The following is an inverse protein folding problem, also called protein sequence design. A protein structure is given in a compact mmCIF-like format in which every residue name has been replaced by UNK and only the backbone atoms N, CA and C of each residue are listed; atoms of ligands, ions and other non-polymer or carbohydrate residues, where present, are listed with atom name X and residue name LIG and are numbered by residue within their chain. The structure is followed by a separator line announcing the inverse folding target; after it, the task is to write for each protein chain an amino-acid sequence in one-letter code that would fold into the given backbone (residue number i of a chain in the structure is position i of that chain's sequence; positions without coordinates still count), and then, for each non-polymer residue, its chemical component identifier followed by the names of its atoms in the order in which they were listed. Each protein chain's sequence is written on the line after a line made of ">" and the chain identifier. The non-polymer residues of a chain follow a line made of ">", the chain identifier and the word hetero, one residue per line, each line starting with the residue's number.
data_IF_686820117028
#
_entry.id   IF_686820117028
#
_cell.length_a   1.000
_cell.length_b   1.000
_cell.length_c   1.000
_cell.angle_alpha   90.00
_cell.angle_beta   90.00
_cell.angle_gamma   90.00
#
_symmetry.space_group_name_H-M   'P 1'
#
loop_
_entity.id
_entity.type
_entity.pdbx_description
1 polymer ?
#
# COMPACT_ATOMS: atom_id res chain seq x y z
N UNK A 1 0.28 15.16 -80.23
CA UNK A 1 -0.68 16.13 -79.19
C UNK A 1 -1.95 15.42 -78.99
N UNK A 2 -2.08 15.35 -77.53
CA UNK A 2 -3.38 16.17 -76.72
C UNK A 2 -4.11 14.25 -77.01
N UNK A 3 -4.72 13.77 -76.05
CA UNK A 3 -5.37 14.10 -74.79
C UNK A 3 -5.88 12.71 -73.70
N UNK A 4 -5.25 12.48 -72.87
CA UNK A 4 -5.40 12.15 -71.43
C UNK A 4 -7.58 12.11 -70.92
N UNK A 5 -7.77 10.97 -70.96
CA UNK A 5 -9.25 11.11 -69.75
C UNK A 5 -9.04 9.95 -69.61
N UNK A 6 -9.24 9.37 -68.50
CA UNK A 6 -9.18 9.56 -67.19
C UNK A 6 -10.72 8.67 -66.66
N UNK A 7 -10.55 7.48 -65.91
CA UNK A 7 -11.53 6.96 -64.95
C UNK A 7 -11.47 6.05 -63.99
N UNK A 8 -10.26 5.66 -63.21
CA UNK A 8 -9.79 4.64 -62.09
C UNK A 8 -10.81 4.72 -61.47
N UNK A 9 -11.54 4.30 -60.66
CA UNK A 9 -13.13 4.25 -59.41
C UNK A 9 -12.02 3.64 -58.35
N UNK A 10 -11.18 4.41 -57.83
CA UNK A 10 -10.80 3.98 -56.53
C UNK A 10 -12.09 4.22 -55.17
N UNK A 11 -12.84 3.21 -54.93
CA UNK A 11 -13.32 3.28 -53.59
C UNK A 11 -12.66 3.35 -52.60
N UNK A 12 -13.02 4.87 -52.15
CA UNK A 12 -12.33 5.27 -50.38
C UNK A 12 -13.40 4.52 -49.79
N UNK A 13 -12.81 3.54 -49.19
CA UNK A 13 -13.63 2.54 -48.16
C UNK A 13 -13.43 3.53 -47.03
N UNK A 14 -14.31 4.24 -46.31
CA UNK A 14 -13.97 4.87 -45.24
C UNK A 14 -14.44 3.92 -44.01
N UNK A 15 -13.37 3.60 -43.39
CA UNK A 15 -13.48 2.77 -41.98
C UNK A 15 -13.65 3.22 -41.42
N UNK A 16 -14.81 3.28 -40.00
CA UNK A 16 -15.12 3.78 -39.25
C UNK A 16 -13.60 3.65 -37.90
N UNK A 17 -12.95 4.62 -37.78
CA UNK A 17 -11.73 4.72 -36.53
C UNK A 17 -12.97 4.25 -34.85
N UNK A 18 -12.99 2.88 -34.45
CA UNK A 18 -13.72 3.09 -33.47
C UNK A 18 -13.20 3.21 -32.66
N UNK A 19 -13.07 4.55 -31.90
CA UNK A 19 -11.67 4.77 -30.76
C UNK A 19 -12.53 4.51 -29.64
N UNK A 20 -12.07 3.26 -29.27
CA UNK A 20 -11.70 2.30 -27.93
C UNK A 20 -11.37 3.98 -26.43
N UNK A 21 -12.68 4.68 -26.16
CA UNK A 21 -12.10 4.61 -25.10
C UNK A 21 -11.38 4.06 -23.82
N UNK A 22 -10.42 3.43 -24.13
CA UNK A 22 -10.27 2.81 -22.32
C UNK A 22 -10.23 3.85 -21.27
N UNK A 23 -11.52 3.54 -20.60
CA UNK A 23 -11.57 4.55 -19.40
C UNK A 23 -10.64 3.54 -18.52
N UNK A 24 -9.23 4.19 -18.17
CA UNK A 24 -8.58 3.68 -17.52
C UNK A 24 -8.82 3.66 -16.04
N UNK A 25 -9.59 2.39 -15.81
CA UNK A 25 -9.90 1.76 -14.24
C UNK A 25 -8.88 2.41 -13.35
N UNK A 26 -9.01 2.91 -12.33
CA UNK A 26 -7.57 3.07 -11.16
C UNK A 26 -7.39 2.27 -10.88
N UNK A 27 -5.93 1.42 -11.49
CA UNK A 27 -5.06 0.72 -10.88
C UNK A 27 -5.17 0.89 -9.69
N UNK A 28 -4.84 -0.48 -8.72
CA UNK A 28 -4.41 -0.55 -7.68
C UNK A 28 -3.38 -0.07 -7.08
N UNK A 29 -2.43 0.42 -6.40
CA UNK A 29 -0.92 0.73 -6.11
C UNK A 29 -0.79 0.01 -4.68
N UNK A 30 -1.14 -0.33 -4.46
CA UNK A 30 -0.89 -1.86 -2.88
C UNK A 30 -1.05 -3.40 -3.48
N UNK A 31 0.05 -3.75 -3.18
CA UNK A 31 -0.67 -5.49 -2.95
C UNK A 31 -0.84 -5.70 -1.08
N UNK A 32 -1.79 -6.56 -0.89
CA UNK A 32 -2.01 -6.99 0.35
C UNK A 32 -0.95 -8.29 0.46
N UNK A 33 0.23 -8.47 1.65
CA UNK A 33 0.79 -9.07 1.98
C UNK A 33 0.00 -10.70 1.91
N UNK A 34 -1.05 -10.93 2.86
CA UNK A 34 -1.82 -11.75 3.61
C UNK A 34 -2.04 -12.60 2.65
N UNK A 35 -2.84 -11.58 1.64
CA UNK A 35 -3.69 -12.46 0.05
C UNK A 35 -3.11 -12.50 -1.30
N UNK A 36 -2.14 -11.42 -1.48
CA UNK A 36 -1.76 -11.49 -2.44
C UNK A 36 -2.21 -10.12 -3.62
N UNK A 37 -3.37 -9.95 -2.93
CA UNK A 37 -4.47 -9.19 -3.80
C UNK A 37 -3.62 -7.87 -4.39
N UNK A 38 -4.06 -7.04 -5.12
CA UNK A 38 -4.12 -5.66 -5.44
C UNK A 38 -4.98 -5.28 -4.71
N UNK A 39 -4.81 -3.93 -3.57
CA UNK A 39 -6.03 -3.53 -2.94
C UNK A 39 -5.82 -1.58 -2.95
N UNK A 40 -6.52 -1.30 -2.44
CA UNK A 40 -6.86 0.68 -2.12
C UNK A 40 -6.67 0.60 -0.58
N UNK A 41 -5.73 1.16 -0.26
CA UNK A 41 -5.52 1.77 0.91
C UNK A 41 -6.13 2.89 1.55
N UNK A 42 -6.93 3.04 2.41
CA UNK A 42 -7.29 3.75 3.06
C UNK A 42 -7.14 3.92 4.78
N UNK A 43 -7.10 4.88 5.08
CA UNK A 43 -6.79 4.91 6.92
C UNK A 43 -7.93 4.84 7.73
N UNK A 44 -7.88 4.35 8.35
CA UNK A 44 -9.15 4.25 9.52
C UNK A 44 -8.84 5.62 10.10
N UNK A 45 -10.52 6.50 10.42
CA UNK A 45 -10.09 7.57 11.54
C UNK A 45 -9.71 7.50 12.68
N UNK A 46 -10.19 6.52 13.30
CA UNK A 46 -10.44 6.45 14.93
C UNK A 46 -9.11 5.75 15.31
N UNK A 47 -8.42 4.99 14.60
CA UNK A 47 -7.41 3.73 14.71
C UNK A 47 -6.21 4.02 13.76
N UNK A 48 -6.43 4.66 12.90
CA UNK A 48 -5.43 5.20 11.16
C UNK A 48 -4.71 3.26 11.04
N UNK A 49 -5.71 2.25 10.67
CA UNK A 49 -5.17 1.13 10.39
C UNK A 49 -5.77 1.25 8.97
N UNK A 50 -4.70 0.77 8.16
CA UNK A 50 -4.86 0.48 6.85
C UNK A 50 -5.99 -0.58 6.94
N UNK A 51 -6.65 0.29 5.95
CA UNK A 51 -8.51 -1.09 5.48
C UNK A 51 -8.11 -0.80 4.12
N UNK A 52 -8.60 -1.87 3.20
CA UNK A 52 -9.18 -2.23 1.58
C UNK A 52 -10.11 -1.27 1.62
N UNK A 53 -10.00 -0.58 0.85
CA UNK A 53 -11.67 0.14 0.92
C UNK A 53 -12.43 -0.11 0.00
N UNK A 54 -12.51 -1.63 -0.41
CA UNK A 54 -13.40 -2.41 -1.14
C UNK A 54 -13.63 -3.45 -0.31
N UNK A 55 -12.80 -4.36 0.29
CA UNK A 55 -13.16 -5.31 1.47
C UNK A 55 -13.75 -4.50 2.65
N UNK A 56 -13.58 -3.43 2.37
CA UNK A 56 -13.77 -2.70 4.12
C UNK A 56 -12.66 -3.73 5.38
N UNK A 57 -12.28 -4.05 5.29
CA UNK A 57 -11.21 -5.15 6.00
C UNK A 57 -9.75 -4.54 6.31
N UNK A 58 -9.22 -4.96 7.54
CA UNK A 58 -8.24 -4.20 7.95
C UNK A 58 -6.60 -5.35 6.89
N UNK A 59 -5.63 -4.54 6.87
CA UNK A 59 -4.66 -5.09 5.93
C UNK A 59 -3.39 -4.52 7.01
N UNK A 60 -2.88 -6.12 7.43
CA UNK A 60 -1.96 -5.81 8.66
C UNK A 60 -0.67 -5.45 7.26
N UNK A 61 0.00 -6.03 6.64
CA UNK A 61 1.54 -5.49 5.87
C UNK A 61 0.89 -5.69 4.53
N UNK A 62 1.35 -4.51 3.71
CA UNK A 62 1.28 -4.23 2.21
C UNK A 62 2.24 -3.92 1.76
N UNK A 63 2.68 -3.86 0.40
CA UNK A 63 3.56 -3.35 -0.49
C UNK A 63 3.05 -2.51 -1.30
N UNK A 64 3.62 -0.75 -1.13
CA UNK A 64 3.44 0.06 -2.27
C UNK A 64 4.15 -0.74 -3.51
N UNK A 65 3.52 -0.63 -4.53
CA UNK A 65 3.68 -1.28 -5.97
C UNK A 65 4.88 -0.32 -6.92
N UNK A 66 4.66 0.82 -5.97
CA UNK A 66 5.60 1.96 -6.54
C UNK A 66 6.85 2.61 -6.36
N UNK A 67 6.65 2.13 -5.10
CA UNK A 67 8.15 2.28 -4.47
C UNK A 67 8.69 1.11 -3.89
N UNK A 68 7.70 0.18 -3.86
CA UNK A 68 8.56 -1.30 -3.37
C UNK A 68 8.56 -1.33 -2.17
N UNK A 69 8.28 -0.49 -0.74
CA UNK A 69 8.40 -0.53 0.28
C UNK A 69 7.31 -1.13 0.80
N UNK A 70 7.12 -2.11 1.65
CA UNK A 70 6.65 -2.86 2.62
C UNK A 70 6.16 -2.42 3.55
N UNK A 71 4.79 -1.35 4.05
CA UNK A 71 4.08 -0.85 5.13
C UNK A 71 3.47 -1.57 5.77
N UNK A 72 3.68 -1.24 7.43
CA UNK A 72 2.66 -2.21 8.44
C UNK A 72 1.26 -1.50 8.86
N UNK A 73 0.53 -2.01 8.39
CA UNK A 73 -0.78 -1.32 8.16
C UNK A 73 -1.49 -0.81 9.09
N UNK A 74 -1.34 -1.00 10.66
CA UNK A 74 -1.48 -0.90 11.56
C UNK A 74 -0.98 0.73 12.07
N UNK A 75 0.11 0.66 11.67
CA UNK A 75 0.98 2.34 11.77
C UNK A 75 1.29 3.48 10.71
N UNK A 76 1.32 2.24 9.40
CA UNK A 76 2.07 3.53 8.13
C UNK A 76 3.16 3.17 8.14
N UNK A 77 3.97 3.08 8.84
CA UNK A 77 5.20 2.58 9.14
C UNK A 77 5.80 1.52 7.63
N UNK A 78 7.05 2.02 7.06
CA UNK A 78 7.91 0.57 6.29
C UNK A 78 8.67 0.06 7.15
N UNK A 79 8.57 -0.92 6.64
CA UNK A 79 9.70 -2.16 7.27
C UNK A 79 9.78 -3.17 6.36
N UNK A 80 10.85 -2.74 5.52
CA UNK A 80 11.46 -3.29 4.59
C UNK A 80 12.42 -4.05 5.38
N UNK A 81 12.62 -5.20 5.29
CA UNK A 81 13.61 -6.11 5.72
C UNK A 81 13.63 -6.87 7.40
N UNK A 82 12.52 -6.26 7.52
CA UNK A 82 12.09 -6.25 9.33
C UNK A 82 10.81 -7.20 9.53
N UNK A 83 10.45 -8.50 8.23
CA UNK A 83 9.33 -8.99 8.44
C UNK A 83 10.10 -10.65 8.31
N UNK A 84 9.17 -11.25 9.43
CA UNK A 84 9.27 -13.17 8.62
C UNK A 84 8.11 -13.19 7.96
N UNK A 85 8.03 -14.32 7.45
CA UNK A 85 7.21 -15.09 7.10
C UNK A 85 7.41 -16.50 7.58
N UNK A 86 6.06 -16.66 8.54
CA UNK A 86 5.71 -17.70 9.55
C UNK A 86 5.46 -19.38 8.62
N UNK A 87 5.98 -20.24 8.89
CA UNK A 87 5.24 -21.22 8.38
C UNK A 87 3.62 -22.12 7.91
N UNK A 88 3.08 -20.95 9.15
CA UNK A 88 1.42 -21.01 8.24
C UNK A 88 1.45 -19.88 7.20
N UNK A 89 2.66 -19.31 6.22
CA UNK A 89 2.44 -18.61 5.36
C UNK A 89 2.11 -16.80 5.92
N UNK A 90 2.24 -16.10 6.88
CA UNK A 90 1.60 -15.22 7.77
C UNK A 90 2.77 -14.62 7.37
N UNK A 91 3.12 -13.20 7.82
CA UNK A 91 3.97 -12.14 8.05
C UNK A 91 3.65 -11.50 9.36
N UNK A 92 5.10 -11.32 9.75
CA UNK A 92 5.07 -10.85 11.35
C UNK A 92 6.33 -9.86 11.00
N UNK A 93 6.47 -8.81 11.97
CA UNK A 93 7.46 -8.04 12.80
C UNK A 93 8.66 -9.43 13.57
N UNK A 94 9.91 -9.13 12.50
CA UNK A 94 11.20 -9.81 13.05
C UNK A 94 11.51 -9.17 13.87
N UNK A 95 11.27 -9.00 15.47
CA UNK A 95 11.64 -8.81 16.63
C UNK A 95 13.40 -8.91 16.81
N UNK A 96 13.67 -9.84 16.31
CA UNK A 96 15.36 -9.81 16.49
C UNK A 96 15.75 -8.72 15.72
N UNK A 97 15.07 -7.82 14.60
CA UNK A 97 15.88 -6.93 14.09
C UNK A 97 15.65 -5.89 14.89
N UNK A 98 14.90 -5.71 15.78
CA UNK A 98 14.32 -4.97 16.87
C UNK A 98 15.18 -4.95 18.18
N UNK A 99 16.49 -4.75 18.25
CA UNK A 99 17.20 -4.81 19.83
C UNK A 99 16.03 -4.58 21.21
N UNK A 100 16.25 -5.29 21.65
CA UNK A 100 15.35 -5.53 23.05
C UNK A 100 15.27 -4.14 23.93
N UNK A 101 16.28 -2.93 23.70
CA UNK A 101 15.75 -1.46 24.11
C UNK A 101 15.61 -0.57 22.57
N UNK A 102 15.21 -1.01 21.55
CA UNK A 102 15.54 -0.07 20.58
C UNK A 102 14.55 0.35 20.49
N UNK A 103 15.04 1.90 20.51
CA UNK A 103 14.22 3.39 19.83
C UNK A 103 14.39 3.19 18.24
N UNK A 104 13.73 2.07 17.32
CA UNK A 104 13.73 2.19 15.82
C UNK A 104 13.73 3.81 15.80
N UNK A 105 14.65 4.52 15.71
CA UNK A 105 14.60 5.85 14.26
C UNK A 105 14.55 5.26 12.82
N UNK A 106 13.54 4.73 12.43
CA UNK A 106 13.15 4.53 10.57
C UNK A 106 13.56 5.71 10.71
N UNK A 107 14.99 6.41 9.69
CA UNK A 107 15.40 7.18 9.60
C UNK A 107 14.52 8.08 8.47
N UNK A 108 13.06 8.45 8.53
CA UNK A 108 12.48 9.29 7.79
C UNK A 108 11.97 10.01 9.00
N UNK A 109 12.62 10.59 9.99
CA UNK A 109 12.48 11.73 10.62
C UNK A 109 11.80 11.60 12.03
N UNK A 110 10.66 10.93 12.21
CA UNK A 110 9.94 11.40 13.46
C UNK A 110 9.42 10.36 13.89
N UNK A 111 9.23 9.02 13.77
CA UNK A 111 8.91 7.72 14.17
C UNK A 111 9.53 7.04 15.23
N UNK A 112 9.45 6.40 16.54
CA UNK A 112 9.89 6.04 17.00
C UNK A 112 8.82 4.80 17.68
N UNK A 113 9.27 3.33 17.04
CA UNK A 113 8.64 2.26 17.51
C UNK A 113 9.93 1.15 19.01
N UNK A 114 8.23 1.04 19.79
CA UNK A 114 9.15 0.28 20.92
C UNK A 114 8.42 -1.56 20.88
N UNK A 115 8.60 -2.38 21.13
CA UNK A 115 8.28 -3.88 21.37
C UNK A 115 8.58 -4.15 22.43
N UNK A 116 7.71 -4.64 23.05
CA UNK A 116 7.89 -5.07 24.74
C UNK A 116 7.09 -6.29 24.98
N UNK A 117 7.57 -7.32 24.57
CA UNK A 117 6.76 -8.77 24.55
C UNK A 117 5.37 -8.56 23.54
N UNK A 118 3.74 -8.34 24.18
CA UNK A 118 2.76 -8.50 24.00
C UNK A 118 2.42 -6.86 23.64
N UNK A 119 3.04 -5.76 24.48
CA UNK A 119 3.06 -4.44 24.26
C UNK A 119 4.01 -3.95 22.94
N UNK A 120 3.48 -3.30 22.33
CA UNK A 120 3.95 -2.57 20.67
C UNK A 120 3.62 -0.61 21.05
N UNK A 121 4.69 0.01 21.38
CA UNK A 121 4.62 1.74 21.43
C UNK A 121 4.61 2.46 20.60
N UNK A 122 4.30 2.85 19.74
CA UNK A 122 4.85 3.56 18.75
C UNK A 122 4.57 5.53 19.05
N UNK A 123 5.70 6.15 18.93
CA UNK A 123 5.60 7.63 19.18
C UNK A 123 5.84 8.07 17.74
N UNK A 124 5.19 9.20 17.32
CA UNK A 124 5.17 10.12 16.13
C UNK A 124 5.04 11.35 16.81
N UNK A 125 5.49 12.32 16.07
CA UNK A 125 5.55 13.88 16.21
C UNK A 125 4.13 13.94 16.75
N UNK A 126 2.76 13.65 15.93
CA UNK A 126 2.02 14.26 16.22
C UNK A 126 0.77 13.28 17.41
N UNK A 127 1.09 12.16 17.59
CA UNK A 127 0.70 10.72 17.89
C UNK A 127 1.68 9.73 18.69
N UNK A 128 1.14 9.33 20.03
CA UNK A 128 1.68 7.96 20.75
C UNK A 128 0.66 7.23 20.66
N UNK A 129 0.69 5.95 19.80
CA UNK A 129 -0.22 4.66 20.08
C UNK A 129 0.38 4.10 21.34
N UNK A 130 -0.03 3.02 21.51
CA UNK A 130 0.03 1.52 22.70
C UNK A 130 -0.74 0.75 21.88
N UNK A 131 -0.31 -0.31 21.72
CA UNK A 131 -1.16 -1.53 21.39
C UNK A 131 -0.87 -2.82 22.39
N UNK A 132 -1.52 -3.13 23.01
CA UNK A 132 -1.06 -4.34 24.14
C UNK A 132 -2.40 -5.56 23.78
N UNK A 133 -2.04 -6.05 23.05
CA UNK A 133 -2.50 -7.54 22.25
C UNK A 133 -3.70 -6.68 21.30
N UNK A 134 -5.57 -7.19 22.15
CA UNK A 134 -5.94 -6.23 21.34
C UNK A 134 -6.82 -4.90 21.67
N UNK A 135 -5.60 -4.97 23.04
CA UNK A 135 -5.97 -3.10 23.06
C UNK A 135 -5.57 -2.14 22.65
N UNK A 136 -5.88 -1.15 22.08
CA UNK A 136 -5.32 -0.11 21.55
C UNK A 136 -5.62 1.33 21.91
N UNK A 137 -4.39 2.51 22.20
CA UNK A 137 -4.52 3.85 23.15
C UNK A 137 -3.76 4.14 21.65
N UNK A 138 -4.70 5.07 21.85
CA UNK A 138 -4.00 6.90 20.80
C UNK A 138 -3.79 7.62 21.63
N UNK A 139 -3.07 8.36 21.80
CA UNK A 139 -3.12 9.86 22.14
C UNK A 139 -2.54 10.68 21.43
N UNK A 140 -2.97 11.72 20.85
CA UNK A 140 -2.48 13.01 20.43
C UNK A 140 -1.74 14.15 21.08
N UNK A 141 -0.29 14.20 20.68
CA UNK A 141 0.59 15.37 21.19
C UNK A 141 -0.07 16.75 20.87
N UNK A 142 -0.83 17.66 21.83
CA UNK A 142 -1.69 18.18 21.62
C UNK A 142 -0.46 20.11 21.94
#
# INVERSE_FOLDING_TARGET
>A
MRNLKTLLKTALVISPIVILASCGKPEAKFENLETGEKVFIIKDPETGFAMDSIANKPVKFYVDLTTKDTIYGETGVVVNNSIIKTSEGTYILDESKFDDNVEVDINSGDVKIKVDGDETKIKTDEKKIKIDGDEKKVKYNN
#
